data_IF_761296162129
#
_entry.id   IF_761296162129
#
_cell.length_a   1.000
_cell.length_b   1.000
_cell.length_c   1.000
_cell.angle_alpha   90.00
_cell.angle_beta   90.00
_cell.angle_gamma   90.00
#
_symmetry.space_group_name_H-M   'P 1'
#
loop_
_entity.id
_entity.type
_entity.pdbx_description
1 polymer ?
#
# COMPACT_ATOMS: atom_id res chain seq x y z
N UNK A 1 14.63 13.31 4.69
CA UNK A 1 13.35 12.24 5.41
C UNK A 1 11.72 12.25 5.43
N UNK A 2 11.33 11.54 5.18
CA UNK A 2 10.07 11.97 5.91
C UNK A 2 9.55 11.98 7.51
N UNK A 3 8.94 12.82 7.65
CA UNK A 3 8.30 12.21 9.49
C UNK A 3 7.27 11.22 9.57
N UNK A 4 7.25 10.99 10.24
CA UNK A 4 6.00 9.63 10.99
C UNK A 4 4.41 10.20 10.84
N UNK A 5 4.68 11.13 11.02
CA UNK A 5 2.96 12.15 11.11
C UNK A 5 2.76 12.35 9.79
N UNK A 6 3.67 13.42 8.84
CA UNK A 6 3.26 13.35 7.47
C UNK A 6 3.03 11.79 6.56
N UNK A 7 3.64 10.50 7.59
CA UNK A 7 2.92 9.24 6.57
C UNK A 7 1.68 8.99 6.97
N UNK A 8 1.53 9.14 8.24
CA UNK A 8 0.16 9.16 8.98
C UNK A 8 -0.76 9.89 8.16
N UNK A 9 -0.92 11.52 8.07
CA UNK A 9 -1.50 12.18 7.33
C UNK A 9 -1.69 11.42 6.17
N UNK A 10 -0.67 11.53 5.44
CA UNK A 10 -0.75 10.56 4.16
C UNK A 10 -1.26 9.34 3.83
N UNK A 11 -1.20 8.30 4.65
CA UNK A 11 -1.91 6.93 5.15
C UNK A 11 -3.48 7.17 4.84
N UNK A 12 -3.52 8.65 5.63
CA UNK A 12 -5.03 8.67 6.15
C UNK A 12 -5.83 9.07 4.89
N UNK A 13 -5.19 9.72 4.50
CA UNK A 13 -6.22 10.74 2.78
C UNK A 13 -5.68 9.42 1.66
N UNK A 14 -5.07 8.51 1.72
CA UNK A 14 -5.25 7.06 1.02
C UNK A 14 -5.94 6.29 1.09
N UNK A 15 -6.49 6.52 2.42
CA UNK A 15 -7.45 5.17 2.98
C UNK A 15 -8.67 6.29 2.87
N UNK A 16 -9.13 7.19 2.79
CA UNK A 16 -10.28 7.57 2.35
C UNK A 16 -10.19 7.46 0.70
N UNK A 17 -9.43 7.82 0.11
CA UNK A 17 -10.03 7.80 -1.34
C UNK A 17 -9.88 6.41 -1.81
N UNK A 18 -9.64 5.41 -1.22
CA UNK A 18 -9.75 3.94 -1.41
C UNK A 18 -11.17 4.15 -1.01
N UNK A 19 -11.30 4.21 0.16
CA UNK A 19 -12.80 3.81 0.57
C UNK A 19 -14.35 4.54 -0.30
N UNK A 20 -13.85 5.96 -0.84
CA UNK A 20 -14.95 6.54 -1.73
C UNK A 20 -15.21 5.69 -3.16
N UNK A 21 -14.09 4.90 -3.42
CA UNK A 21 -13.74 4.34 -5.07
C UNK A 21 -14.48 2.65 -4.96
N UNK A 22 -14.46 2.47 -3.48
CA UNK A 22 -14.73 1.16 -3.16
C UNK A 22 -16.38 1.02 -2.78
N UNK A 23 -17.01 2.15 -2.33
CA UNK A 23 -18.14 2.24 -1.75
C UNK A 23 -18.85 1.07 -0.38
N UNK A 24 -19.73 0.62 -0.75
CA UNK A 24 -20.34 -0.53 0.02
C UNK A 24 -20.16 -1.89 -0.37
N UNK A 25 -18.73 -1.95 -0.92
CA UNK A 25 -18.40 -3.52 -1.62
C UNK A 25 -17.22 -4.12 -0.78
N UNK A 26 -17.37 -5.50 -0.61
CA UNK A 26 -16.63 -6.03 -0.03
C UNK A 26 -14.89 -5.97 -0.52
N UNK A 27 -13.88 -5.55 0.19
CA UNK A 27 -13.02 -5.49 -0.19
C UNK A 27 -11.48 -6.53 0.03
N UNK A 28 -10.94 -6.67 -0.55
CA UNK A 28 -9.59 -7.72 -0.90
C UNK A 28 -8.15 -6.84 -0.84
N UNK A 29 -7.37 -6.83 0.32
CA UNK A 29 -6.08 -6.52 0.33
C UNK A 29 -5.12 -7.26 0.15
N UNK A 30 -4.47 -7.03 -1.10
CA UNK A 30 -2.78 -7.76 -0.52
C UNK A 30 -1.82 -7.25 -0.58
N UNK A 31 -1.15 -7.61 0.49
CA UNK A 31 0.08 -6.41 0.93
C UNK A 31 1.74 -7.65 0.00
N UNK A 32 2.10 -6.86 -0.51
CA UNK A 32 3.23 -7.26 -1.22
C UNK A 32 4.45 -6.51 0.12
N UNK A 33 5.19 -8.41 0.43
CA UNK A 33 5.81 -8.47 1.45
C UNK A 33 7.32 -8.22 0.82
N UNK A 34 8.73 -7.79 1.52
CA UNK A 34 8.61 -7.50 2.97
C UNK A 34 8.52 -6.36 3.44
N UNK A 35 8.73 -5.00 3.17
CA UNK A 35 9.22 -3.60 3.52
C UNK A 35 7.60 -2.88 3.67
N UNK A 36 6.22 -3.34 3.25
CA UNK A 36 5.04 -2.81 3.32
C UNK A 36 4.42 -2.93 4.52
N UNK A 37 4.69 -3.85 5.32
CA UNK A 37 3.95 -4.55 6.18
C UNK A 37 3.51 -3.42 7.09
N UNK A 38 4.30 -2.46 7.66
CA UNK A 38 3.61 -0.97 8.57
C UNK A 38 2.78 -0.54 7.47
N UNK A 39 3.03 0.18 6.76
CA UNK A 39 2.29 0.96 5.45
C UNK A 39 0.66 0.10 5.51
N UNK A 40 1.14 -1.09 5.51
CA UNK A 40 -0.31 -1.95 4.88
C UNK A 40 -1.22 -1.90 6.41
N UNK A 41 -0.93 -2.15 7.61
CA UNK A 41 -1.32 -2.23 8.58
C UNK A 41 -1.81 -0.81 9.35
N UNK A 42 -1.56 0.05 8.78
CA UNK A 42 -1.84 1.58 9.31
C UNK A 42 -2.74 1.68 8.55
N UNK A 43 -2.96 1.71 6.65
CA UNK A 43 -3.76 1.49 6.03
C UNK A 43 -5.30 0.82 6.06
N UNK A 44 -4.86 -0.54 6.78
CA UNK A 44 -6.10 -1.20 7.31
C UNK A 44 -6.84 -0.80 8.13
N UNK A 45 -6.45 -0.72 9.35
CA UNK A 45 -6.74 0.28 10.51
C UNK A 45 -7.73 1.46 9.85
N UNK A 46 -6.89 2.00 9.10
CA UNK A 46 -7.95 3.12 8.67
C UNK A 46 -9.05 2.88 7.75
N UNK A 47 -9.16 1.94 6.87
CA UNK A 47 -10.40 1.81 6.60
C UNK A 47 -11.03 0.80 6.73
N UNK A 48 -10.78 0.15 8.16
CA UNK A 48 -11.67 -0.54 8.99
C UNK A 48 -12.53 0.19 9.77
N UNK A 49 -11.85 1.28 9.91
CA UNK A 49 -12.44 2.51 10.80
C UNK A 49 -13.48 3.19 10.33
N UNK A 50 -13.12 3.38 9.03
CA UNK A 50 -14.08 4.52 7.88
C UNK A 50 -15.29 3.61 7.92
N UNK A 51 -15.23 1.93 7.50
CA UNK A 51 -16.01 1.30 7.16
C UNK A 51 -17.18 0.87 8.14
N UNK A 52 -16.65 1.18 9.78
CA UNK A 52 -17.37 0.91 10.98
C UNK A 52 -18.46 2.23 10.90
N UNK A 53 -17.39 3.52 10.54
CA UNK A 53 -17.83 4.69 11.15
C UNK A 53 -18.96 5.72 9.74
N UNK A 54 -18.73 5.42 8.78
CA UNK A 54 -19.05 6.08 7.68
C UNK A 54 -19.62 5.27 6.57
N UNK A 55 -19.48 3.38 6.97
CA UNK A 55 -20.16 3.17 6.12
C UNK A 55 -21.76 3.03 6.08
N UNK A 56 -22.52 3.10 5.34
CA UNK A 56 -23.81 2.54 5.16
C UNK A 56 -24.12 1.22 5.77
N UNK A 57 -23.56 0.41 5.10
CA UNK A 57 -23.67 -1.03 5.60
C UNK A 57 -22.07 -1.82 5.84
N UNK A 58 -21.44 -2.36 7.19
CA UNK A 58 -20.18 -3.09 7.40
C UNK A 58 -19.89 -4.13 6.39
N UNK A 59 -19.47 -3.75 5.73
CA UNK A 59 -18.88 -4.43 4.30
C UNK A 59 -17.40 -5.60 4.65
N UNK A 60 -17.66 -6.81 4.36
CA UNK A 60 -16.17 -7.72 4.87
C UNK A 60 -14.86 -6.52 4.15
N UNK A 61 -14.01 -7.36 5.16
CA UNK A 61 -12.67 -6.94 4.34
C UNK A 61 -11.41 -8.30 4.62
N UNK A 62 -10.92 -8.64 3.42
CA UNK A 62 -10.22 -9.87 3.10
C UNK A 62 -8.35 -9.72 3.39
N UNK A 63 -8.33 -10.07 3.63
CA UNK A 63 -6.39 -9.77 4.13
C UNK A 63 -5.87 -10.80 3.41
N UNK A 64 -4.53 -10.71 2.09
CA UNK A 64 -3.51 -11.81 2.08
C UNK A 64 -2.02 -11.09 1.69
N UNK A 65 -1.45 -11.71 1.82
CA UNK A 65 0.10 -11.63 1.72
C UNK A 65 0.91 -12.54 0.67
N UNK A 66 1.45 -11.79 -0.19
CA UNK A 66 2.37 -12.32 -1.07
C UNK A 66 3.78 -11.91 -0.72
N UNK A 67 4.54 -12.38 -1.73
CA UNK A 67 6.29 -12.06 -1.22
C UNK A 67 6.68 -11.68 -3.00
N UNK A 68 6.67 -10.96 -3.44
CA UNK A 68 7.46 -10.50 -4.99
C UNK A 68 9.28 -10.45 -4.57
N UNK A 69 9.71 -10.06 -6.05
CA UNK A 69 10.71 -10.12 -6.14
C UNK A 69 11.55 -8.42 -6.36
N UNK A 70 10.40 -7.80 -6.52
CA UNK A 70 10.82 -6.62 -6.25
C UNK A 70 10.42 -5.84 -5.36
N UNK A 71 11.48 -4.79 -4.51
CA UNK A 71 11.69 -4.50 -3.40
C UNK A 71 10.71 -2.84 -2.94
N UNK A 72 10.03 -2.58 -3.87
CA UNK A 72 8.73 -1.33 -3.84
C UNK A 72 7.78 -1.80 -2.71
N UNK A 73 7.82 -0.59 -1.63
CA UNK A 73 6.40 -0.77 -1.02
C UNK A 73 5.13 -0.77 -1.67
N UNK A 74 4.41 -2.11 -2.01
CA UNK A 74 3.50 -1.60 -2.67
C UNK A 74 2.35 -2.75 -1.51
N UNK A 75 0.97 -1.64 -2.02
CA UNK A 75 -0.02 -2.64 -1.69
C UNK A 75 -0.68 -2.76 -2.75
N UNK A 76 -2.01 -4.18 -3.11
CA UNK A 76 -2.58 -4.41 -4.21
C UNK A 76 -3.81 -3.88 -3.57
N UNK A 77 -4.62 -3.48 -4.11
CA UNK A 77 -5.94 -3.45 -3.38
C UNK A 77 -6.96 -3.99 -4.73
N UNK A 78 -8.05 -5.00 -4.48
CA UNK A 78 -8.70 -5.47 -5.63
C UNK A 78 -10.09 -5.60 -4.80
N UNK A 79 -11.21 -5.80 -5.44
CA UNK A 79 -12.69 -6.33 -5.42
C UNK A 79 -12.82 -7.23 -6.34
N UNK A 80 -13.94 -7.88 -5.92
CA UNK A 80 -14.64 -9.25 -7.22
C UNK A 80 -15.65 -8.79 -6.61
N UNK A 81 -16.60 -8.52 -7.96
CA UNK A 81 -17.71 -8.87 -7.92
C UNK A 81 -18.37 -10.01 -8.47
N UNK A 82 -19.51 -11.04 -7.48
CA UNK A 82 -20.10 -11.78 -7.81
C UNK A 82 -18.73 -13.54 -7.62
N UNK A 83 -17.49 -13.34 -7.69
CA UNK A 83 -16.76 -14.36 -7.57
C UNK A 83 -16.57 -15.01 -6.43
N UNK A 84 -16.71 -16.10 -6.51
CA UNK A 84 -15.98 -16.66 -4.73
C UNK A 84 -14.40 -16.51 -4.40
N UNK A 85 -14.08 -15.85 -3.21
CA UNK A 85 -13.08 -15.79 -2.20
C UNK A 85 -11.82 -16.85 -2.45
N UNK A 86 -11.37 -16.84 -3.59
CA UNK A 86 -10.74 -17.77 -3.75
C UNK A 86 -9.09 -18.02 -3.24
N UNK A 87 -9.47 -18.22 -1.96
CA UNK A 87 -8.01 -18.80 -1.45
C UNK A 87 -7.43 -19.70 -3.18
N UNK A 88 -6.37 -20.08 -3.17
CA UNK A 88 -5.52 -20.86 -3.68
C UNK A 88 -5.48 -20.28 -5.14
N UNK A 89 -3.90 -19.59 -5.43
CA UNK A 89 -3.50 -20.03 -6.69
C UNK A 89 -1.99 -18.56 -6.31
N UNK A 90 -2.29 -17.50 -5.92
CA UNK A 90 -1.27 -16.68 -5.91
C UNK A 90 -0.36 -16.63 -5.56
N UNK A 91 0.12 -18.27 -4.83
CA UNK A 91 1.46 -18.74 -4.23
C UNK A 91 2.22 -18.96 -5.45
N UNK A 92 2.11 -19.23 -6.49
CA UNK A 92 2.66 -19.51 -7.51
C UNK A 92 3.39 -17.68 -8.13
N UNK A 93 2.66 -16.65 -7.70
CA UNK A 93 3.32 -15.14 -8.59
C UNK A 93 4.15 -15.20 -7.52
N UNK A 94 4.63 -15.63 -6.59
CA UNK A 94 5.86 -15.42 -5.29
C UNK A 94 7.22 -15.24 -6.39
N UNK A 95 7.63 -13.86 -6.00
CA UNK A 95 8.79 -14.03 -6.78
C UNK A 95 8.91 -13.63 -7.96
N UNK A 96 7.48 -13.29 -8.57
CA UNK A 96 7.29 -12.36 -9.97
C UNK A 96 7.64 -10.54 -9.80
N UNK A 97 7.39 -9.91 -10.98
CA UNK A 97 6.91 -8.33 -10.73
C UNK A 97 5.78 -8.21 -10.67
N UNK A 98 5.64 -6.98 -10.53
CA UNK A 98 4.33 -6.28 -9.93
C UNK A 98 3.59 -6.48 -11.54
N UNK A 99 3.44 -6.20 -12.43
CA UNK A 99 2.92 -6.59 -14.08
C UNK A 99 2.71 -7.94 -14.24
N UNK A 100 3.39 -8.93 -13.71
CA UNK A 100 3.12 -10.46 -13.85
C UNK A 100 1.85 -10.56 -12.44
N UNK A 101 1.85 -9.58 -11.49
CA UNK A 101 0.82 -9.92 -10.64
C UNK A 101 -0.56 -9.25 -11.41
N UNK A 102 -0.81 -8.34 -11.46
CA UNK A 102 -1.70 -7.83 -12.33
C UNK A 102 -1.97 -8.29 -13.52
N UNK A 103 -1.29 -8.81 -14.24
CA UNK A 103 -1.89 -9.59 -15.32
C UNK A 103 -2.94 -11.30 -15.05
N UNK A 104 -2.19 -11.80 -13.56
CA UNK A 104 -2.80 -12.92 -12.91
C UNK A 104 -3.82 -12.27 -12.45
N UNK A 105 -3.74 -11.39 -11.68
CA UNK A 105 -5.34 -10.75 -11.11
C UNK A 105 -6.44 -10.31 -12.20
N UNK A 106 -6.21 -9.43 -12.79
CA UNK A 106 -7.04 -9.44 -14.31
C UNK A 106 -7.40 -10.38 -14.98
N UNK A 107 -7.22 -11.81 -14.99
CA UNK A 107 -7.48 -13.26 -15.22
C UNK A 107 -8.57 -13.82 -14.58
N UNK A 108 -8.50 -13.80 -12.83
CA UNK A 108 -9.70 -13.57 -12.45
C UNK A 108 -10.71 -12.88 -12.03
N UNK A 109 -10.93 -11.76 -13.31
CA UNK A 109 -12.15 -10.80 -13.62
C UNK A 109 -12.41 -10.27 -12.27
N UNK A 110 -11.59 -9.68 -11.61
CA UNK A 110 -11.84 -8.58 -10.70
C UNK A 110 -12.93 -7.63 -11.25
N UNK A 111 -13.99 -6.84 -10.58
CA UNK A 111 -14.34 -5.70 -10.86
C UNK A 111 -13.81 -4.70 -10.97
N UNK A 112 -12.61 -4.38 -10.11
CA UNK A 112 -11.71 -3.63 -10.26
C UNK A 112 -10.29 -4.02 -9.85
N UNK A 113 -9.34 -3.63 -10.04
CA UNK A 113 -8.05 -4.20 -9.25
C UNK A 113 -7.03 -2.21 -9.21
N UNK A 114 -6.65 -1.83 -8.15
CA UNK A 114 -5.93 -0.87 -8.02
C UNK A 114 -4.58 -1.01 -7.25
N UNK A 115 -3.92 -0.30 -7.56
CA UNK A 115 -2.60 -0.14 -6.85
C UNK A 115 -2.76 1.00 -5.76
N UNK A 116 -1.98 1.18 -4.69
CA UNK A 116 -1.79 1.77 -3.69
C UNK A 116 -0.23 1.84 -3.09
N UNK A 117 0.21 2.59 -3.28
CA UNK A 117 1.86 2.94 -3.00
C UNK A 117 2.43 3.70 -2.15
N UNK A 118 2.70 3.90 -0.64
CA UNK A 118 3.16 5.22 -0.04
C UNK A 118 4.45 5.83 -0.58
N UNK A 119 5.15 4.97 -1.33
CA UNK A 119 6.58 5.30 -1.62
C UNK A 119 6.66 5.38 -3.30
N UNK A 120 7.02 6.17 -4.09
CA UNK A 120 6.64 5.87 -5.61
C UNK A 120 8.32 6.38 -6.01
N UNK A 121 9.02 5.46 -6.37
CA UNK A 121 10.39 6.04 -6.86
C UNK A 121 10.01 6.66 -8.17
N UNK A 122 10.96 7.80 -8.22
CA UNK A 122 10.98 8.29 -9.63
C UNK A 122 12.01 7.64 -10.05
N UNK A 123 11.81 7.17 -11.41
CA UNK A 123 13.22 6.14 -11.85
C UNK A 123 12.79 6.24 -13.76
N UNK A 124 14.21 7.28 -13.99
CA UNK A 124 14.29 7.20 -15.49
C UNK A 124 13.75 6.28 -16.35
N UNK A 125 14.25 5.03 -15.76
CA UNK A 125 13.70 3.50 -16.67
C UNK A 125 12.61 2.90 -16.02
N UNK A 126 11.46 3.71 -15.28
CA UNK A 126 10.42 3.08 -14.98
C UNK A 126 9.79 2.23 -16.28
N UNK A 127 9.26 1.11 -16.36
CA UNK A 127 7.97 0.60 -16.84
C UNK A 127 6.99 0.99 -17.27
N UNK A 128 6.95 2.82 -17.03
CA UNK A 128 5.51 3.55 -16.97
C UNK A 128 4.58 3.45 -16.44
N UNK A 129 4.66 2.49 -15.11
CA UNK A 129 3.96 1.56 -14.32
C UNK A 129 3.35 2.73 -12.81
N UNK A 130 2.49 3.17 -12.99
CA UNK A 130 2.03 4.20 -11.63
C UNK A 130 0.97 3.62 -10.69
N UNK A 131 1.28 3.21 -9.34
CA UNK A 131 0.05 3.04 -8.70
C UNK A 131 -1.15 3.33 -9.04
N UNK A 132 -2.48 3.36 -8.97
CA UNK A 132 -3.39 4.18 -8.76
C UNK A 132 -3.90 5.56 -7.42
N UNK A 133 -3.05 4.99 -6.27
CA UNK A 133 -2.86 5.54 -4.77
C UNK A 133 -1.32 5.63 -4.68
N UNK A 134 -1.01 7.04 -4.59
CA UNK A 134 0.55 7.62 -4.26
C UNK A 134 0.29 8.43 -3.21
N UNK A 135 1.10 7.86 -2.16
CA UNK A 135 1.86 8.64 -1.37
C UNK A 135 2.75 9.64 -1.42
N UNK A 136 3.53 9.36 -1.93
CA UNK A 136 5.08 10.12 -2.15
C UNK A 136 5.94 9.56 -3.55
N UNK A 137 6.07 10.54 -4.56
CA UNK A 137 6.98 10.72 -5.56
C UNK A 137 8.43 11.18 -4.79
N UNK A 138 9.18 9.91 -4.66
CA UNK A 138 10.64 10.06 -4.22
C UNK A 138 11.48 9.86 -5.33
N UNK A 139 12.51 10.61 -5.16
CA UNK A 139 14.02 10.43 -6.00
C UNK A 139 14.17 8.80 -6.11
N UNK A 140 15.01 8.32 -6.97
CA UNK A 140 15.75 7.05 -6.90
C UNK A 140 17.38 6.45 -5.97
N UNK A 141 16.86 6.87 -4.45
CA UNK A 141 17.50 7.58 -3.79
C UNK A 141 17.28 6.54 -2.41
N UNK A 142 17.75 5.38 -1.70
CA UNK A 142 17.44 5.28 -0.25
C UNK A 142 16.75 6.20 0.27
N UNK A 143 15.16 5.49 0.85
CA UNK A 143 14.43 6.76 1.76
C UNK A 143 14.82 6.28 3.36
N UNK A 144 15.38 6.88 3.86
CA UNK A 144 15.19 6.66 5.38
C UNK A 144 13.52 7.16 6.01
N UNK A 145 12.83 6.10 6.54
CA UNK A 145 11.71 6.38 6.86
C UNK A 145 11.76 6.26 8.73
N UNK A 146 11.51 7.71 8.72
CA UNK A 146 11.59 8.18 10.61
C UNK A 146 10.98 7.94 11.26
N UNK A 147 10.80 6.72 11.74
CA UNK A 147 9.69 6.80 13.22
C UNK A 147 10.46 7.08 14.31
N UNK A 148 10.21 8.53 14.46
CA UNK A 148 11.24 8.78 15.49
C UNK A 148 10.69 8.41 16.76
N UNK A 149 11.40 7.68 17.35
CA UNK A 149 11.40 7.02 18.63
C UNK A 149 12.63 7.92 19.20
N UNK A 150 12.63 8.64 20.54
CA UNK A 150 13.44 9.86 20.93
C UNK A 150 14.99 9.06 20.89
N UNK A 151 15.51 7.84 20.79
CA UNK A 151 16.66 7.88 20.07
C UNK A 151 16.48 7.92 18.86
N UNK A 152 15.67 8.45 17.92
CA UNK A 152 16.21 8.38 16.48
C UNK A 152 16.55 9.98 15.88
N UNK A 153 15.33 10.57 17.33
CA UNK A 153 16.04 12.41 17.26
C UNK A 153 17.50 12.09 17.72
N UNK A 154 18.01 11.85 18.71
CA UNK A 154 19.52 12.10 19.03
C UNK A 154 20.39 11.84 18.00
N UNK A 155 20.53 10.44 17.73
CA UNK A 155 21.35 10.11 16.53
C UNK A 155 21.32 10.43 15.30
N UNK A 156 20.43 11.55 14.69
CA UNK A 156 20.05 12.26 13.71
C UNK A 156 20.00 13.62 13.90
N UNK A 157 19.94 14.20 15.15
CA UNK A 157 20.44 15.98 15.33
C UNK A 157 21.82 15.99 14.82
N UNK A 158 21.39 17.13 13.70
CA UNK A 158 22.38 17.67 13.77
C UNK A 158 23.19 18.65 14.35
N UNK A 159 24.33 18.12 14.90
CA UNK A 159 25.11 19.48 15.38
C UNK A 159 25.02 20.71 15.67
N UNK A 160 24.93 21.35 16.46
CA UNK A 160 24.21 23.11 16.33
C UNK A 160 25.70 23.34 16.27
N UNK A 161 26.37 23.80 15.28
CA UNK A 161 27.80 24.45 15.21
C UNK A 161 28.88 24.03 14.00
N UNK A 162 27.97 23.55 12.60
CA UNK A 162 28.46 23.66 11.35
C UNK A 162 28.21 25.17 11.11
N UNK A 163 29.04 26.06 10.77
CA UNK A 163 28.87 27.13 9.88
C UNK A 163 29.79 27.28 9.26
#
# INVERSE_FOLDING_TARGET
MIPWGLIQDRTERLARDIFQDVKDEPLTALCVLKGGYRFFTDLLDKLTTLNRSQGSVSVPLYVDFIRLKSYEILLVIYWLLGGQHGQSDWAQCAGRTMQKLLAILENHQPKSVKVASLLVKRRPNSTGYRPNYCGFEIPDKFVHICVINNNGKEKYAVPQGAH
#
